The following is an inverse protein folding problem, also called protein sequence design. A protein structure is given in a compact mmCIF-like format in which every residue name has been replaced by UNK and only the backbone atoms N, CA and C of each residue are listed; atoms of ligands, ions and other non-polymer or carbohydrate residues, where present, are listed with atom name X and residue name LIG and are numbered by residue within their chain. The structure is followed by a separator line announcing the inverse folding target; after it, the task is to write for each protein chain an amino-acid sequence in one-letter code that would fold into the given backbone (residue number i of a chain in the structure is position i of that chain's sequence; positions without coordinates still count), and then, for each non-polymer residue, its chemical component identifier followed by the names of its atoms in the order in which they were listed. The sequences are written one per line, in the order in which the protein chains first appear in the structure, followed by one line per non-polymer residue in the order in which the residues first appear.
data_IF_679832082743
#
_entry.id   IF_679832082743
#
_cell.length_a   1.000
_cell.length_b   1.000
_cell.length_c   1.000
_cell.angle_alpha   90.00
_cell.angle_beta   90.00
_cell.angle_gamma   90.00
#
_symmetry.space_group_name_H-M   'P 1'
#
loop_
_entity.id
_entity.type
_entity.pdbx_description
1 polymer ?
#
# COMPACT_ATOMS: atom_id res chain seq x y z
N UNK A 1 4.69 13.47 15.56
CA UNK A 1 5.42 13.30 14.45
C UNK A 1 4.70 13.58 13.13
N UNK A 2 5.37 12.76 11.97
CA UNK A 2 4.84 12.28 10.94
C UNK A 2 3.37 11.65 10.93
N UNK A 3 3.51 10.58 11.68
CA UNK A 3 2.47 9.88 11.91
C UNK A 3 1.20 10.32 12.39
N UNK A 4 1.19 11.17 13.34
CA UNK A 4 0.36 11.93 13.97
C UNK A 4 -0.74 12.71 12.74
N UNK A 5 0.32 13.75 11.94
CA UNK A 5 -0.49 14.53 10.91
C UNK A 5 -0.52 13.89 9.66
N UNK A 6 -0.51 12.52 9.50
CA UNK A 6 -1.51 10.98 8.50
C UNK A 6 -2.40 11.26 9.20
N UNK A 7 -2.51 10.70 10.53
CA UNK A 7 -3.85 10.77 11.33
C UNK A 7 -4.56 11.37 11.07
N UNK A 8 -4.51 12.61 11.27
CA UNK A 8 -5.05 14.22 10.93
C UNK A 8 -5.55 14.56 9.87
N UNK A 9 -4.83 14.06 8.97
CA UNK A 9 -5.12 14.10 7.33
C UNK A 9 -6.20 13.16 7.39
N UNK A 10 -5.63 11.92 7.72
CA UNK A 10 -6.70 10.72 7.18
C UNK A 10 -8.57 10.94 8.10
N UNK A 11 -8.29 11.59 9.17
CA UNK A 11 -9.62 11.59 10.12
C UNK A 11 -10.60 12.92 9.48
N UNK A 12 -9.36 14.07 8.69
CA UNK A 12 -10.10 15.12 7.43
C UNK A 12 -11.08 14.90 6.93
N UNK A 13 -10.04 13.93 5.88
CA UNK A 13 -10.90 13.60 4.61
C UNK A 13 -11.28 12.15 4.45
N UNK A 14 -12.03 11.55 5.38
CA UNK A 14 -12.25 10.09 5.82
C UNK A 14 -13.53 9.94 4.75
N UNK A 15 -14.49 11.52 4.64
CA UNK A 15 -15.83 11.00 3.83
C UNK A 15 -15.16 11.36 2.56
N UNK A 16 -14.37 11.68 2.12
CA UNK A 16 -13.96 11.55 0.85
C UNK A 16 -13.35 10.45 0.29
N UNK A 17 -12.40 10.03 1.35
CA UNK A 17 -11.88 8.62 1.18
C UNK A 17 -13.08 7.26 1.17
N UNK A 18 -13.82 7.33 1.56
CA UNK A 18 -14.80 6.71 1.78
C UNK A 18 -15.50 6.74 0.44
N UNK A 19 -16.34 8.01 -0.19
CA UNK A 19 -16.51 7.94 -1.42
C UNK A 19 -15.64 7.09 -2.31
N UNK A 20 -14.34 7.98 -2.40
CA UNK A 20 -13.34 6.96 -3.59
C UNK A 20 -13.49 5.67 -3.23
N UNK A 21 -13.12 5.03 -2.46
CA UNK A 21 -13.04 3.54 -2.20
C UNK A 21 -14.50 2.73 -2.47
N UNK A 22 -15.29 3.16 -2.43
CA UNK A 22 -16.66 3.00 -2.71
C UNK A 22 -17.21 2.76 -4.26
N UNK A 23 -16.71 4.05 -4.79
CA UNK A 23 -16.41 3.42 -6.38
C UNK A 23 -15.59 2.69 -6.77
N UNK A 24 -14.19 2.72 -6.06
CA UNK A 24 -13.71 1.49 -6.86
C UNK A 24 -14.23 -0.08 -6.32
N UNK A 25 -14.43 -0.07 -5.25
CA UNK A 25 -14.85 -1.31 -4.72
C UNK A 25 -16.60 -1.79 -5.44
N UNK A 26 -17.26 -1.12 -5.82
CA UNK A 26 -18.28 -1.69 -6.56
C UNK A 26 -18.04 -1.35 -7.51
N UNK A 27 -17.11 -1.23 -8.63
CA UNK A 27 -16.53 -1.56 -10.00
C UNK A 27 -16.02 -3.24 -9.79
N UNK A 28 -14.98 -3.27 -8.67
CA UNK A 28 -14.64 -4.84 -8.40
C UNK A 28 -13.82 -4.82 -7.31
N UNK A 29 -14.49 -6.00 -6.81
CA UNK A 29 -13.80 -5.70 -5.10
C UNK A 29 -12.26 -5.76 -4.78
N UNK A 30 -11.74 -7.00 -6.02
CA UNK A 30 -10.32 -6.92 -5.82
C UNK A 30 -9.62 -5.30 -5.77
N UNK A 31 -9.74 -4.30 -6.56
CA UNK A 31 -9.62 -2.67 -6.40
C UNK A 31 -9.18 -2.23 -5.25
N UNK A 32 -9.85 -3.08 -3.83
CA UNK A 32 -9.60 -2.67 -2.66
C UNK A 32 -7.95 -2.88 -2.75
N UNK A 33 -7.07 -3.67 -3.10
CA UNK A 33 -5.74 -3.67 -3.60
C UNK A 33 -5.40 -2.12 -3.64
N UNK A 34 -5.50 -1.15 -4.71
CA UNK A 34 -5.33 -0.20 -5.13
C UNK A 34 -5.53 0.81 -4.36
N UNK A 35 -6.61 0.78 -3.21
CA UNK A 35 -6.66 2.06 -2.59
C UNK A 35 -6.34 1.54 -0.94
N UNK A 36 -5.84 0.41 -0.84
CA UNK A 36 -4.55 0.07 0.01
C UNK A 36 -3.13 0.42 -0.39
N UNK A 37 -2.69 0.32 -1.54
CA UNK A 37 -1.55 0.25 -2.18
C UNK A 37 -1.30 1.81 -1.75
N UNK A 38 -2.54 2.89 -2.60
CA UNK A 38 -2.10 4.53 -2.84
C UNK A 38 -1.95 4.91 -1.32
N UNK A 39 -2.88 4.48 -0.04
CA UNK A 39 -2.65 4.90 0.98
C UNK A 39 -1.27 4.35 1.47
N UNK A 40 -1.17 3.17 1.37
CA UNK A 40 0.32 3.22 1.99
C UNK A 40 1.42 3.91 1.70
N UNK A 41 1.44 4.34 -0.05
CA UNK A 41 2.15 5.39 -0.61
C UNK A 41 2.60 6.32 0.00
N UNK A 42 1.31 7.19 0.91
CA UNK A 42 1.42 8.46 1.26
C UNK A 42 1.12 8.38 2.84
N UNK A 43 0.97 7.22 3.47
CA UNK A 43 1.15 7.46 4.64
C UNK A 43 2.52 6.65 5.46
N UNK A 44 3.52 5.77 4.77
CA UNK A 44 4.44 5.21 5.06
C UNK A 44 4.40 4.00 5.73
N UNK A 45 2.94 4.10 6.48
CA UNK A 45 2.79 2.76 7.35
C UNK A 45 1.39 2.10 6.93
N UNK A 46 2.28 0.67 7.21
CA UNK A 46 1.18 -0.64 6.82
C UNK A 46 0.39 -0.66 7.97
N UNK A 47 0.27 -0.31 9.55
CA UNK A 47 -0.77 -0.56 10.29
C UNK A 47 -1.60 0.68 10.29
N UNK A 48 -1.22 1.89 9.97
CA UNK A 48 -2.25 3.09 9.95
C UNK A 48 -3.15 3.00 8.53
N UNK A 49 -2.24 2.42 7.58
CA UNK A 49 -3.15 1.68 6.14
C UNK A 49 -4.00 0.98 6.04
N UNK A 50 -3.86 -0.27 7.45
CA UNK A 50 -4.71 -1.23 7.97
C UNK A 50 -5.36 -0.72 9.17
N UNK A 51 -5.47 -0.03 9.77
CA UNK A 51 -6.61 0.45 10.67
C UNK A 51 -7.35 1.49 10.02
N UNK A 52 -7.09 2.38 8.92
CA UNK A 52 -8.00 3.19 8.15
C UNK A 52 -8.79 2.63 7.18
N UNK A 53 -8.40 1.51 6.10
CA UNK A 53 -9.05 1.09 5.46
C UNK A 53 -10.40 -0.51 5.21
N UNK A 54 -9.32 -1.18 6.56
CA UNK A 54 -10.26 -2.27 6.72
C UNK A 54 -11.16 -1.89 7.43
N UNK A 55 -11.56 -1.15 8.47
CA UNK A 55 -12.92 -1.01 8.49
C UNK A 55 -13.74 -0.72 7.90
N UNK A 56 -13.09 0.01 6.34
CA UNK A 56 -13.98 0.92 5.67
C UNK A 56 -14.03 -0.36 4.67
N UNK A 57 -13.71 -1.07 4.50
CA UNK A 57 -13.71 -2.16 3.16
C UNK A 57 -14.28 -3.31 4.05
N UNK A 58 -14.73 -3.72 5.41
CA UNK A 58 -16.11 -4.40 6.11
C UNK A 58 -17.13 -3.96 5.73
N UNK A 59 -17.43 -2.36 5.68
CA UNK A 59 -18.43 -1.43 6.22
C UNK A 59 -18.83 -1.56 4.79
N UNK A 60 -18.22 -1.74 3.77
CA UNK A 60 -18.88 -2.05 1.99
C UNK A 60 -19.03 -2.88 1.80
N UNK A 61 -18.77 -4.22 2.57
CA UNK A 61 -19.01 -5.70 2.02
C UNK A 61 -18.27 -6.13 1.82
N UNK A 62 -16.71 -5.74 1.17
CA UNK A 62 -15.81 -6.72 0.75
C UNK A 62 -15.58 -7.69 1.58
N UNK A 63 -15.60 -8.82 0.72
CA UNK A 63 -15.57 -10.39 0.86
C UNK A 63 -14.05 -10.68 1.87
N UNK A 64 -14.59 -11.38 2.81
CA UNK A 64 -13.12 -11.92 3.42
C UNK A 64 -12.12 -12.61 2.78
N UNK A 65 -12.19 -12.87 1.77
CA UNK A 65 -10.69 -13.47 0.86
C UNK A 65 -10.10 -12.26 0.31
N UNK A 66 -11.27 -10.89 -0.49
CA UNK A 66 -10.41 -10.48 -0.52
C UNK A 66 -9.56 -9.41 0.11
N UNK A 67 -10.24 -8.91 1.09
CA UNK A 67 -9.36 -8.54 1.96
C UNK A 67 -8.46 -8.93 2.79
N UNK A 68 -8.36 -10.28 2.84
CA UNK A 68 -6.95 -10.60 3.14
C UNK A 68 -6.18 -11.31 1.63
N UNK A 69 -6.31 -11.45 0.95
CA UNK A 69 -5.75 -11.55 -0.28
C UNK A 69 -5.24 -10.22 -0.59
N UNK A 70 -6.02 -9.10 -0.34
CA UNK A 70 -5.43 -7.92 -0.95
C UNK A 70 -4.45 -7.39 0.19
N UNK A 71 -4.53 -7.21 0.96
CA UNK A 71 -3.30 -6.90 2.35
C UNK A 71 -1.97 -6.59 2.02
N UNK A 72 -1.22 -7.61 1.05
CA UNK A 72 -0.06 -7.51 0.74
C UNK A 72 0.13 -5.72 -0.01
N UNK A 73 -1.20 -5.22 -0.47
CA UNK A 73 -0.81 -3.96 -1.09
C UNK A 73 -0.35 -2.64 0.10
N UNK A 74 -0.57 -3.10 1.37
CA UNK A 74 -0.66 -2.13 2.15
C UNK A 74 1.15 -1.88 2.29
N UNK A 75 1.83 -2.65 1.55
CA UNK A 75 3.57 -2.82 1.34
C UNK A 75 4.03 -1.40 0.05
N UNK A 76 2.82 -0.48 -0.72
CA UNK A 76 3.35 0.50 -1.19
C UNK A 76 4.29 1.56 -0.96
N UNK A 77 5.01 1.80 0.31
CA UNK A 77 5.93 2.42 0.94
C UNK A 77 7.24 2.46 0.12
N UNK A 78 7.50 1.96 -0.66
CA UNK A 78 8.87 1.59 -1.53
C UNK A 78 8.53 2.72 -2.92
N UNK A 79 7.09 3.10 -3.41
CA UNK A 79 6.91 3.09 -4.65
C UNK A 79 7.55 4.89 -4.61
N UNK A 80 7.39 5.38 -3.80
CA UNK A 80 8.49 6.75 -3.43
C UNK A 80 9.28 6.37 -2.06
N UNK A 81 10.57 6.84 -2.67
CA UNK A 81 11.83 6.92 -1.78
C UNK A 81 11.66 7.60 -0.90
N UNK A 82 10.83 7.84 0.19
CA UNK A 82 10.78 8.85 0.81
C UNK A 82 11.30 8.02 2.77
N UNK A 83 10.54 6.72 2.07
CA UNK A 83 10.76 5.75 3.95
C UNK A 83 12.63 5.39 3.86
N UNK A 84 12.38 5.80 5.34
CA UNK A 84 13.84 5.90 5.76
C UNK A 84 14.60 4.37 6.03
N UNK A 85 14.07 3.20 5.99
CA UNK A 85 14.68 2.41 5.09
C UNK A 85 15.38 2.32 4.64
N UNK A 86 14.56 2.82 3.06
CA UNK A 86 15.29 2.68 1.76
C UNK A 86 16.14 4.24 1.73
N UNK A 87 16.39 5.37 1.91
CA UNK A 87 17.07 6.20 2.70
C UNK A 87 18.31 5.44 2.87
N UNK A 88 18.26 5.21 3.97
CA UNK A 88 18.93 4.24 4.75
C UNK A 88 20.03 3.54 3.99
N UNK A 89 19.30 2.67 3.25
CA UNK A 89 20.09 1.47 2.24
C UNK A 89 20.81 1.89 1.89
N UNK A 90 20.50 3.32 0.79
CA UNK A 90 21.35 4.18 -0.20
C UNK A 90 22.30 4.72 0.25
N UNK A 91 22.03 5.01 1.45
CA UNK A 91 23.24 6.14 2.11
C UNK A 91 24.50 4.93 2.95
N UNK A 92 23.96 3.72 3.19
CA UNK A 92 25.22 3.08 3.76
C UNK A 92 25.64 1.57 2.61
N UNK A 93 24.97 2.32 1.57
CA UNK A 93 26.05 1.19 0.61
C UNK A 93 26.95 1.75 -0.25
N UNK A 94 28.19 1.47 0.32
CA UNK A 94 29.66 1.53 0.28
C UNK A 94 30.00 1.07 -1.42
N UNK A 95 29.45 0.09 -2.09
CA UNK A 95 29.36 -0.65 -3.26
C UNK A 95 28.65 0.48 -4.71
N UNK A 96 28.00 1.81 -4.36
CA UNK A 96 26.94 2.11 -4.74
C UNK A 96 26.25 1.62 -6.02
N UNK A 97 25.56 0.57 -5.22
CA UNK A 97 24.64 -0.59 -6.78
C UNK A 97 23.38 0.22 -6.07
N UNK A 98 23.09 0.45 -5.30
CA UNK A 98 21.90 1.13 -4.65
C UNK A 98 21.62 2.95 -4.84
N UNK A 99 20.39 3.19 -5.63
CA UNK A 99 20.73 4.41 -6.06
C UNK A 99 19.26 5.07 -6.18
N UNK A 100 19.23 6.41 -6.03
CA UNK A 100 17.92 7.03 -6.58
C UNK A 100 18.77 7.94 -7.55
N UNK A 101 17.90 7.35 -8.87
CA UNK A 101 18.44 7.76 -10.24
C UNK A 101 17.76 9.21 -10.56
N UNK A 102 18.18 9.77 -11.27
CA UNK A 102 17.54 11.44 -12.04
C UNK A 102 15.92 11.75 -11.71
N UNK A 103 15.06 10.52 -11.55
CA UNK A 103 13.59 10.81 -11.27
C UNK A 103 13.55 9.57 -10.03
N UNK A 104 12.60 10.41 -9.23
CA UNK A 104 12.00 10.03 -7.95
C UNK A 104 11.35 8.43 -8.46
N UNK A 105 10.73 7.98 -9.59
CA UNK A 105 10.13 6.73 -9.68
C UNK A 105 12.01 5.85 -10.68
N UNK A 106 12.70 6.13 -10.77
CA UNK A 106 14.33 5.58 -10.70
C UNK A 106 15.32 4.87 -9.72
N UNK A 107 14.16 4.15 -9.00
CA UNK A 107 15.24 4.18 -8.23
C UNK A 107 15.36 2.30 -8.00
N UNK A 108 16.55 1.93 -7.07
CA UNK A 108 16.99 0.23 -7.50
C UNK A 108 15.61 -0.63 -6.77
N UNK A 109 14.73 0.15 -5.66
CA UNK A 109 13.58 -0.76 -5.32
C UNK A 109 12.26 -0.87 -6.02
N UNK A 110 12.41 -0.18 -7.17
CA UNK A 110 10.83 0.19 -7.87
C UNK A 110 11.10 -1.00 -8.31
N UNK A 111 11.52 -1.71 -9.54
CA UNK A 111 11.00 -3.42 -10.30
C UNK A 111 11.10 -4.33 -9.08
N UNK A 112 12.30 -4.51 -8.19
CA UNK A 112 11.84 -5.30 -7.21
C UNK A 112 10.58 -5.30 -6.44
N UNK A 113 10.00 -4.33 -5.89
CA UNK A 113 9.24 -4.14 -5.11
C UNK A 113 7.85 -3.95 -6.15
N UNK A 114 7.79 -3.74 -7.10
CA UNK A 114 6.53 -3.95 -7.92
C UNK A 114 6.30 -5.34 -8.31
N UNK A 115 7.81 -6.06 -8.92
CA UNK A 115 7.31 -7.23 -8.94
C UNK A 115 7.11 -8.24 -7.70
N UNK A 116 7.65 -8.29 -6.67
CA UNK A 116 7.36 -8.82 -5.22
C UNK A 116 5.78 -8.36 -5.01
N UNK A 117 5.17 -7.25 -4.83
CA UNK A 117 3.82 -6.95 -4.92
C UNK A 117 3.04 -7.49 -5.88
N UNK A 118 3.15 -7.44 -7.29
CA UNK A 118 2.58 -8.20 -8.25
C UNK A 118 2.07 -10.03 -8.04
N UNK A 119 3.60 -10.71 -7.63
CA UNK A 119 3.38 -11.83 -6.97
C UNK A 119 2.33 -12.18 -6.02
N UNK A 120 3.15 -11.39 -5.00
CA UNK A 120 1.89 -11.38 -3.51
C UNK A 120 0.47 -11.18 -3.52
N UNK A 121 0.10 -10.37 -4.36
CA UNK A 121 -0.93 -10.26 -4.73
C UNK A 121 -1.60 -11.42 -5.28
N UNK A 122 -1.20 -11.30 -6.24
CA UNK A 122 -1.78 -13.11 -7.20
C UNK A 122 -1.89 -13.99 -6.60
N UNK A 123 -0.84 -14.36 -5.33
CA UNK A 123 -0.75 -15.60 -4.55
C UNK A 123 -2.02 -15.06 -3.76
N UNK A 124 -1.25 -13.92 -2.96
CA UNK A 124 -2.50 -13.75 -1.63
C UNK A 124 -3.93 -13.72 -1.96
N UNK A 125 -4.59 -13.56 -3.41
CA UNK A 125 -6.27 -13.80 -3.85
C UNK A 125 -6.08 -15.52 -4.12
N UNK A 126 -4.93 -15.99 -4.63
CA UNK A 126 -5.58 -17.36 -4.89
C UNK A 126 -5.42 -18.31 -3.90
N UNK A 127 -4.54 -17.89 -2.81
CA UNK A 127 -4.31 -18.89 -1.19
C UNK A 127 -5.88 -18.29 -0.85
N UNK A 128 -6.40 -17.02 -0.55
CA UNK A 128 -7.27 -16.55 0.18
C UNK A 128 -8.35 -17.30 -0.66
N UNK A 129 -8.96 -17.38 -1.74
CA UNK A 129 -9.81 -17.96 -2.84
C UNK A 129 -9.66 -19.71 -1.93
N UNK A 130 -8.66 -20.19 -1.84
CA UNK A 130 -8.86 -21.61 -2.11
C UNK A 130 -8.87 -22.43 -0.36
N UNK A 131 -9.06 -21.28 0.66
CA UNK A 131 -8.71 -21.70 1.38
C UNK A 131 -9.61 -20.70 2.65
N UNK A 132 -10.50 -20.00 2.36
CA UNK A 132 -11.59 -19.21 2.81
C UNK A 132 -12.61 -19.69 2.03
#
# INVERSE_FOLDING_TARGET
GVAWLGDTLMQAHMGELKVAVSSLVETAPWTFAFALFVLSVLVNSQGATVATLFPVGIALGVPAPILIGTLVAVNGYFFIPNYGPIIASIDFDTTGTTRIGRFIFNHSFMLPGLLSMAFSLAFGLLFAELFL
#
